data_IF_524631768851
#
_entry.id   IF_524631768851
#
_cell.length_a   1.000
_cell.length_b   1.000
_cell.length_c   1.000
_cell.angle_alpha   90.00
_cell.angle_beta   90.00
_cell.angle_gamma   90.00
#
_symmetry.space_group_name_H-M   'P 1'
#
loop_
_entity.id
_entity.type
_entity.pdbx_description
1 polymer ?
#
# COMPACT_ATOMS: atom_id res chain seq x y z
N UNK A 1 -1.62 21.52 -18.72
CA UNK A 1 -2.37 21.80 -17.27
C UNK A 1 -1.90 20.61 -16.65
N UNK A 2 -1.43 20.80 -15.52
CA UNK A 2 -1.00 19.81 -14.15
C UNK A 2 -2.52 19.53 -13.64
N UNK A 3 -3.19 18.50 -13.83
CA UNK A 3 -4.75 18.06 -12.78
C UNK A 3 -4.51 17.77 -11.69
N UNK A 4 -4.64 17.88 -10.80
CA UNK A 4 -4.51 17.74 -9.47
C UNK A 4 -5.73 16.19 -8.98
N UNK A 5 -5.79 15.39 -8.37
CA UNK A 5 -7.10 14.89 -7.76
C UNK A 5 -7.05 14.53 -6.81
N UNK A 6 -8.49 14.53 -6.41
CA UNK A 6 -9.36 14.36 -5.36
C UNK A 6 -9.22 13.13 -4.38
N UNK A 7 -9.39 12.94 -3.75
CA UNK A 7 -9.49 11.30 -2.68
C UNK A 7 -10.61 10.49 -3.41
N UNK A 8 -11.32 10.82 -3.88
CA UNK A 8 -12.18 9.76 -5.02
C UNK A 8 -11.18 9.49 -6.21
N UNK A 9 -11.14 10.64 -6.52
CA UNK A 9 -10.07 10.13 -7.81
C UNK A 9 -8.97 8.77 -7.45
N UNK A 10 -8.05 9.44 -6.30
CA UNK A 10 -6.87 8.76 -5.93
C UNK A 10 -7.60 7.26 -5.94
N UNK A 11 -8.97 7.20 -5.16
CA UNK A 11 -9.57 5.61 -4.77
C UNK A 11 -9.76 5.27 -6.27
N UNK A 12 -10.07 5.76 -6.66
CA UNK A 12 -10.79 5.11 -7.85
C UNK A 12 -9.85 4.84 -8.72
N UNK A 13 -8.41 5.20 -8.95
CA UNK A 13 -7.27 5.19 -9.29
C UNK A 13 -6.86 3.52 -8.83
N UNK A 14 -6.86 3.62 -7.52
CA UNK A 14 -6.08 2.06 -7.01
C UNK A 14 -7.17 0.81 -7.22
N UNK A 15 -8.43 1.30 -7.02
CA UNK A 15 -9.41 0.45 -7.21
C UNK A 15 -9.15 -0.13 -8.96
N UNK A 16 -9.10 0.96 -9.76
CA UNK A 16 -8.79 0.04 -11.22
C UNK A 16 -7.66 -0.54 -10.96
N UNK A 17 -6.37 0.14 -10.96
CA UNK A 17 -4.82 -0.52 -10.65
C UNK A 17 -5.05 -1.75 -10.10
N UNK A 18 -5.90 -2.10 -8.85
CA UNK A 18 -5.93 -3.41 -8.19
C UNK A 18 -6.67 -4.16 -9.16
N UNK A 19 -7.72 -3.99 -9.77
CA UNK A 19 -8.60 -4.96 -10.47
C UNK A 19 -8.13 -5.34 -11.69
N UNK A 20 -7.40 -4.46 -12.39
CA UNK A 20 -6.62 -5.18 -13.54
C UNK A 20 -5.35 -6.03 -13.42
N UNK A 21 -4.81 -5.74 -12.03
CA UNK A 21 -3.27 -6.46 -11.80
C UNK A 21 -4.35 -7.90 -11.52
N UNK A 22 -5.48 -7.93 -10.87
CA UNK A 22 -6.27 -9.48 -10.29
C UNK A 22 -6.76 -9.87 -11.54
N UNK A 23 -6.91 -9.56 -12.81
CA UNK A 23 -7.60 -9.79 -13.88
C UNK A 23 -6.48 -9.93 -14.66
N UNK A 24 -5.53 -9.59 -14.63
CA UNK A 24 -4.63 -9.81 -15.92
C UNK A 24 -2.99 -10.11 -15.67
N UNK A 25 -2.96 -9.68 -14.05
CA UNK A 25 -1.48 -10.39 -13.38
C UNK A 25 -2.30 -11.52 -12.08
N UNK A 26 -3.09 -12.05 -11.96
CA UNK A 26 -3.33 -12.57 -10.90
C UNK A 26 -2.42 -13.16 -9.76
N UNK A 27 -1.14 -13.80 -10.17
CA UNK A 27 -0.17 -14.17 -9.39
C UNK A 27 0.06 -12.90 -8.30
N UNK A 28 -0.09 -11.53 -8.57
CA UNK A 28 0.21 -10.39 -7.78
C UNK A 28 -1.29 -10.17 -7.13
N UNK A 29 -2.98 -10.80 -6.96
CA UNK A 29 -3.66 -10.71 -6.56
C UNK A 29 -3.23 -10.14 -4.80
N UNK A 30 -2.90 -11.22 -3.98
CA UNK A 30 -2.60 -10.92 -2.75
C UNK A 30 -1.40 -9.67 -2.37
N UNK A 31 -0.23 -9.07 -3.46
CA UNK A 31 0.33 -8.17 -3.26
C UNK A 31 -0.64 -6.99 -3.38
N UNK A 32 -1.12 -6.46 -4.60
CA UNK A 32 -2.40 -5.51 -4.30
C UNK A 32 -3.13 -5.29 -3.49
N UNK A 33 -4.08 -6.88 -2.43
CA UNK A 33 -4.49 -6.67 -1.62
C UNK A 33 -4.30 -5.94 -0.44
N UNK A 34 -2.96 -6.11 -0.04
CA UNK A 34 -2.09 -5.31 0.80
C UNK A 34 -1.65 -4.17 0.77
N UNK A 35 -1.39 -3.50 -0.78
CA UNK A 35 -1.14 -2.36 -0.99
C UNK A 35 -2.21 -1.93 -0.05
N UNK A 36 -3.64 -2.07 -1.31
CA UNK A 36 -4.43 -1.40 -1.24
C UNK A 36 -5.64 -1.35 0.18
N UNK A 37 -5.28 -2.41 1.06
CA UNK A 37 -6.13 -1.97 2.24
C UNK A 37 -5.48 -1.82 3.54
N UNK A 38 -4.01 -2.15 3.28
CA UNK A 38 -3.08 -2.00 4.76
C UNK A 38 -1.98 -0.79 4.13
N UNK A 39 -2.33 -0.37 3.16
CA UNK A 39 -1.62 0.99 3.20
C UNK A 39 0.23 0.03 2.95
N UNK A 40 0.31 -0.75 2.57
CA UNK A 40 1.97 -1.28 2.66
C UNK A 40 2.71 -0.82 1.62
N UNK A 41 3.71 -0.58 1.98
CA UNK A 41 4.76 0.02 0.88
C UNK A 41 5.17 -1.77 0.12
N UNK A 42 5.57 -1.00 -0.74
CA UNK A 42 5.49 -2.42 -1.66
C UNK A 42 6.98 -3.67 -1.50
N UNK A 43 8.07 -2.93 -0.83
CA UNK A 43 9.32 -3.46 -0.40
C UNK A 43 9.00 -4.41 0.83
N UNK A 44 7.78 -4.42 1.38
CA UNK A 44 6.57 -4.58 2.78
C UNK A 44 6.26 -6.11 2.27
N UNK A 45 5.88 -6.18 0.99
CA UNK A 45 5.45 -7.19 0.85
C UNK A 45 5.96 -8.83 0.43
N UNK A 46 7.39 -8.50 0.69
CA UNK A 46 8.52 -9.24 -0.10
C UNK A 46 9.30 -9.19 1.50
N UNK A 47 10.31 -10.59 1.33
CA UNK A 47 11.53 -11.16 2.39
C UNK A 47 10.25 -11.69 3.82
N UNK A 48 8.83 -12.26 3.67
CA UNK A 48 8.16 -12.64 4.41
C UNK A 48 7.94 -11.41 6.04
N UNK A 49 7.77 -10.38 5.11
CA UNK A 49 7.56 -9.14 6.23
C UNK A 49 6.58 -9.00 7.04
N UNK A 50 5.16 -9.65 6.60
CA UNK A 50 3.95 -10.08 7.06
C UNK A 50 3.72 -11.16 7.52
N UNK A 51 2.95 -11.00 8.90
CA UNK A 51 2.80 -12.00 9.64
C UNK A 51 1.38 -11.69 9.98
N UNK A 52 0.94 -13.04 10.88
CA UNK A 52 -0.19 -13.18 11.86
C UNK A 52 -0.09 -13.40 13.08
N UNK A 53 -0.43 -12.60 14.15
CA UNK A 53 -0.11 -13.10 15.51
C UNK A 53 -1.66 -13.36 15.95
N UNK A 54 -1.80 -14.62 16.13
CA UNK A 54 -2.87 -15.51 16.53
C UNK A 54 -3.38 -15.48 18.10
N UNK A 55 -2.30 -14.80 19.04
CA UNK A 55 -3.01 -14.28 20.17
C UNK A 55 -3.48 -12.97 20.28
N UNK A 56 -3.23 -11.59 19.52
CA UNK A 56 -4.11 -10.99 19.40
C UNK A 56 -4.99 -10.51 17.91
N UNK A 57 -4.95 -11.67 17.50
CA UNK A 57 -6.15 -11.98 16.05
C UNK A 57 -5.27 -10.36 15.26
N UNK A 58 -4.14 -10.32 15.03
CA UNK A 58 -3.51 -9.03 14.19
C UNK A 58 -2.74 -9.50 13.21
N UNK A 59 -2.12 -8.43 12.34
CA UNK A 59 -1.53 -8.62 11.15
C UNK A 59 -0.25 -7.86 12.01
N UNK A 60 1.05 -8.75 12.04
CA UNK A 60 2.23 -7.75 12.21
C UNK A 60 2.85 -7.63 10.81
N UNK A 61 3.39 -6.61 10.56
CA UNK A 61 4.38 -5.96 9.19
C UNK A 61 5.97 -5.20 10.38
N UNK A 62 6.83 -5.79 9.40
CA UNK A 62 8.07 -5.44 9.86
C UNK A 62 8.29 -4.98 8.84
N UNK A 63 8.82 -3.08 9.22
CA UNK A 63 8.49 -2.69 8.60
C UNK A 63 10.14 -2.67 7.36
N UNK A 64 10.22 -1.79 5.92
CA UNK A 64 11.30 -2.15 5.43
C UNK A 64 12.70 -1.19 6.26
N UNK A 65 12.48 0.05 6.60
CA UNK A 65 12.82 1.34 7.38
C UNK A 65 13.16 0.93 8.94
N UNK A 66 13.97 1.10 9.36
CA UNK A 66 14.56 1.46 11.35
C UNK A 66 13.27 1.72 11.60
N UNK A 67 11.86 1.53 11.41
CA UNK A 67 10.48 1.92 11.79
C UNK A 67 9.87 0.83 12.85
N UNK A 68 9.00 0.94 13.90
CA UNK A 68 8.70 0.38 14.59
C UNK A 68 7.33 -1.02 13.64
N UNK A 69 7.57 -2.02 14.31
CA UNK A 69 6.36 -3.24 14.22
C UNK A 69 5.27 -2.79 13.96
N UNK A 70 4.38 -2.69 12.65
CA UNK A 70 3.16 -2.45 12.79
C UNK A 70 2.03 -3.65 13.12
N UNK A 71 1.06 -2.94 14.35
CA UNK A 71 0.32 -4.13 14.38
C UNK A 71 -1.49 -3.72 13.91
N UNK A 72 -1.67 -4.29 12.96
CA UNK A 72 -2.68 -3.76 12.17
C UNK A 72 -4.20 -4.74 12.23
N UNK A 73 -5.50 -4.43 12.70
CA UNK A 73 -6.62 -5.14 12.41
C UNK A 73 -6.99 -5.83 11.16
N UNK A 74 -7.03 -6.68 11.51
CA UNK A 74 -8.03 -7.56 10.05
C UNK A 74 -9.25 -6.81 9.48
N UNK A 75 -9.16 -6.42 8.40
CA UNK A 75 -10.21 -5.43 7.36
C UNK A 75 -11.12 -6.52 6.49
N UNK A 76 -10.34 -7.86 6.32
CA UNK A 76 -11.52 -8.72 5.00
C UNK A 76 -11.34 -9.76 5.32
N UNK A 77 -12.53 -10.63 5.54
CA UNK A 77 -11.94 -12.47 5.35
C UNK A 77 -11.29 -12.91 4.47
N UNK A 78 -10.76 -12.27 3.63
CA UNK A 78 -9.89 -12.75 2.53
C UNK A 78 -8.20 -12.55 2.98
N UNK A 79 -8.42 -11.61 4.10
CA UNK A 79 -6.98 -11.18 4.17
C UNK A 79 -5.83 -12.58 4.37
N UNK A 80 -6.22 -13.25 5.60
CA UNK A 80 -5.48 -14.43 6.10
C UNK A 80 -5.35 -14.96 4.83
N UNK A 81 -6.23 -15.72 3.85
CA UNK A 81 -6.21 -16.30 2.96
C UNK A 81 -5.07 -15.54 1.94
N UNK A 82 -5.11 -14.33 1.82
CA UNK A 82 -4.11 -13.50 0.69
C UNK A 82 -2.44 -13.83 1.46
N UNK A 83 -2.72 -13.53 3.03
CA UNK A 83 -2.02 -13.96 3.48
C UNK A 83 -0.73 -15.03 3.31
N UNK A 84 -1.72 -16.02 3.22
CA UNK A 84 -1.01 -17.62 2.95
C UNK A 84 -0.14 -17.42 1.29
N UNK A 85 -1.42 -17.28 0.44
CA UNK A 85 -0.75 -16.93 -0.99
C UNK A 85 0.60 -15.85 -0.77
N UNK A 86 0.72 -14.81 -0.32
CA UNK A 86 1.36 -14.39 -0.09
C UNK A 86 2.83 -14.69 0.38
N UNK A 87 3.02 -15.79 0.72
CA UNK A 87 4.08 -16.26 2.02
C UNK A 87 4.26 -17.74 0.59
N UNK A 88 3.25 -18.48 0.37
CA UNK A 88 3.53 -18.92 -0.84
C UNK A 88 4.50 -18.96 -1.61
N UNK A 89 4.09 -17.69 -2.20
CA UNK A 89 5.25 -16.89 -3.65
C UNK A 89 6.62 -15.92 -3.40
N UNK A 90 7.15 -16.17 -2.21
CA UNK A 90 7.58 -15.21 -1.51
C UNK A 90 9.30 -15.80 -2.73
N UNK A 91 9.61 -17.03 -2.67
CA UNK A 91 10.72 -17.33 -3.21
C UNK A 91 10.51 -17.99 -5.28
N UNK A 92 9.16 -17.62 -5.50
CA UNK A 92 9.26 -17.50 -7.13
C UNK A 92 9.93 -16.15 -7.39
N UNK A 93 11.10 -16.83 -8.22
CA UNK A 93 11.85 -15.76 -8.77
C UNK A 93 11.43 -14.52 -9.79
N UNK A 94 10.21 -14.87 -10.30
CA UNK A 94 9.99 -13.76 -11.25
C UNK A 94 8.69 -13.21 -10.47
N UNK A 95 7.89 -13.32 -9.69
CA UNK A 95 7.73 -12.43 -8.53
C UNK A 95 8.46 -11.71 -7.14
N UNK A 96 8.65 -10.23 -8.40
CA UNK A 96 9.57 -9.75 -7.55
C UNK A 96 9.08 -8.41 -7.07
N UNK A 97 9.72 -7.33 -6.43
CA UNK A 97 9.18 -5.96 -6.08
C UNK A 97 9.52 -5.34 -7.84
N UNK A 98 10.46 -5.41 -8.40
CA UNK A 98 10.89 -4.70 -9.86
C UNK A 98 9.70 -4.77 -10.14
N UNK A 99 9.11 -5.91 -10.45
CA UNK A 99 7.83 -6.37 -11.90
C UNK A 99 7.01 -5.95 -11.46
N UNK A 100 6.33 -6.13 -10.12
CA UNK A 100 5.41 -5.87 -9.59
C UNK A 100 5.30 -3.99 -9.71
N UNK A 101 6.53 -3.15 -9.80
CA UNK A 101 6.57 -1.58 -9.66
C UNK A 101 6.24 -1.74 -11.05
N UNK A 102 6.70 -2.39 -12.40
CA UNK A 102 6.50 -1.92 -13.64
C UNK A 102 5.10 -2.41 -13.75
N UNK A 103 4.12 -2.78 -13.18
CA UNK A 103 3.22 -3.70 -13.41
C UNK A 103 2.43 -2.34 -13.36
N UNK A 104 2.21 -2.21 -12.08
CA UNK A 104 1.83 -0.73 -11.78
C UNK A 104 1.63 0.13 -12.46
N UNK A 105 3.01 0.87 -12.88
CA UNK A 105 3.21 2.19 -13.97
C UNK A 105 2.40 1.56 -15.28
N UNK A 106 2.45 0.20 -15.39
CA UNK A 106 1.96 -0.59 -16.86
C UNK A 106 0.45 -0.12 -16.62
N UNK A 107 -0.36 -0.56 -15.69
CA UNK A 107 -1.55 -0.58 -15.92
C UNK A 107 -2.33 1.12 -15.20
N UNK A 108 -1.86 1.67 -14.57
CA UNK A 108 -2.38 2.85 -14.42
C UNK A 108 -2.19 3.98 -15.50
N UNK A 109 -3.59 4.11 -16.05
CA UNK A 109 -4.47 4.65 -16.71
C UNK A 109 -3.59 6.30 -16.59
N UNK A 110 -3.25 7.01 -15.39
CA UNK A 110 -2.15 8.33 -15.98
C UNK A 110 -0.79 8.03 -15.46
N UNK A 111 -0.24 7.34 -16.02
CA UNK A 111 1.44 6.59 -16.62
C UNK A 111 2.06 7.46 -15.93
N UNK A 112 2.06 8.99 -15.48
CA UNK A 112 2.95 9.97 -15.03
C UNK A 112 2.47 10.57 -13.87
N UNK A 113 1.56 10.06 -12.22
CA UNK A 113 1.34 10.90 -11.61
C UNK A 113 2.43 10.43 -10.72
N UNK A 114 2.28 11.85 -10.08
CA UNK A 114 3.39 12.89 -9.46
C UNK A 114 3.22 12.81 -7.83
N UNK A 115 4.11 12.98 -7.33
CA UNK A 115 3.60 13.75 -5.82
C UNK A 115 4.39 14.76 -5.84
N UNK A 116 5.00 16.30 -5.48
CA UNK A 116 6.43 16.61 -5.32
C UNK A 116 6.36 16.52 -7.10
N UNK A 117 8.19 16.59 -6.25
CA UNK A 117 9.22 16.57 -8.03
C UNK A 117 9.32 15.11 -8.58
N UNK A 118 8.82 14.26 -7.91
CA UNK A 118 8.56 12.57 -7.94
C UNK A 118 7.82 11.72 -8.82
N UNK A 119 7.64 11.10 -9.48
CA UNK A 119 6.39 10.11 -9.67
C UNK A 119 6.11 9.03 -8.58
N UNK A 120 4.52 9.13 -8.37
CA UNK A 120 4.27 8.43 -7.38
C UNK A 120 4.70 6.80 -7.33
N UNK A 121 4.52 6.25 -8.39
CA UNK A 121 4.43 4.60 -8.49
C UNK A 121 3.72 3.82 -7.44
N UNK A 122 4.03 3.05 -6.87
CA UNK A 122 3.19 2.00 -6.26
C UNK A 122 2.69 2.76 -4.23
N UNK A 123 3.67 4.00 -4.25
CA UNK A 123 3.13 4.06 -3.48
C UNK A 123 1.91 5.23 -3.06
N UNK A 124 1.22 5.25 -3.95
CA UNK A 124 -0.29 5.85 -4.51
C UNK A 124 -1.29 4.86 -3.63
N UNK A 125 -1.05 3.85 -3.29
CA UNK A 125 -1.68 3.23 -2.43
C UNK A 125 -1.65 2.99 -1.25
N UNK A 126 -0.03 3.85 -0.48
CA UNK A 126 0.10 4.09 0.63
C UNK A 126 -0.57 5.44 0.64
N UNK A 127 -0.71 6.43 0.04
CA UNK A 127 -1.50 7.57 -0.38
C UNK A 127 -2.88 7.65 0.07
N UNK A 128 -3.36 6.84 -0.98
CA UNK A 128 -4.41 6.39 -0.31
C UNK A 128 -5.14 6.30 0.80
N UNK A 129 -4.45 4.75 1.23
CA UNK A 129 -5.12 3.96 2.71
C UNK A 129 -4.80 5.48 3.82
N UNK A 130 -3.63 6.04 3.76
CA UNK A 130 -3.59 7.14 4.45
C UNK A 130 -4.67 8.42 4.49
N UNK A 131 -5.17 8.79 3.49
CA UNK A 131 -5.85 9.91 3.17
C UNK A 131 -7.46 9.36 3.76
N UNK A 132 -7.72 7.85 3.48
CA UNK A 132 -9.06 7.06 3.99
C UNK A 132 -8.46 7.18 5.27
N UNK A 133 -7.71 7.14 6.19
CA UNK A 133 -7.86 6.88 7.80
C UNK A 133 -7.96 8.00 7.80
N UNK A 134 -7.53 9.53 7.51
CA UNK A 134 -7.99 10.83 7.91
C UNK A 134 -9.34 11.04 7.61
N UNK A 135 -10.18 10.43 6.29
CA UNK A 135 -11.14 10.89 6.04
C UNK A 135 -12.50 10.11 7.29
N UNK A 136 -11.61 8.92 7.20
CA UNK A 136 -12.49 8.64 8.56
C UNK A 136 -12.64 9.27 10.14
N UNK A 137 -11.72 10.48 10.12
CA UNK A 137 -11.45 10.95 11.60
C UNK A 137 -10.95 10.55 12.77
N UNK A 138 -9.70 10.09 12.02
CA UNK A 138 -8.22 8.99 12.75
C UNK A 138 -7.44 10.66 13.17
N UNK A 139 -6.65 10.46 14.11
CA UNK A 139 -5.78 11.76 14.39
C UNK A 139 -4.41 11.70 13.77
N UNK A 140 -3.92 12.23 13.35
CA UNK A 140 -2.59 12.11 13.09
C UNK A 140 -1.78 11.06 13.71
N UNK A 141 -1.61 10.94 14.86
CA UNK A 141 -0.72 10.82 15.91
C UNK A 141 -1.08 8.85 16.13
N UNK A 142 -2.34 8.64 15.67
CA UNK A 142 -2.83 7.41 15.70
C UNK A 142 -2.49 7.15 13.91
N UNK A 143 -2.52 7.65 13.02
CA UNK A 143 -2.10 6.81 11.86
C UNK A 143 -0.48 6.89 12.04
N UNK A 144 -0.03 7.61 12.40
CA UNK A 144 1.29 7.47 12.89
C UNK A 144 2.00 6.48 13.57
N UNK A 145 1.33 6.02 14.51
CA UNK A 145 1.74 4.43 15.17
C UNK A 145 1.08 3.61 14.44
N UNK A 146 -0.12 3.15 13.70
CA UNK A 146 -0.31 2.69 12.94
C UNK A 146 0.12 2.02 11.42
N UNK A 147 1.36 3.23 10.91
CA UNK A 147 2.23 3.34 10.39
C UNK A 147 3.58 2.83 10.76
N UNK A 148 4.02 2.78 11.90
CA UNK A 148 4.86 2.34 12.31
C UNK A 148 6.48 3.64 12.47
N UNK A 149 5.87 4.67 12.61
CA UNK A 149 6.75 5.46 12.20
C UNK A 149 7.57 5.77 13.99
N UNK A 150 9.11 5.88 13.63
CA UNK A 150 9.70 6.53 14.96
C UNK A 150 10.34 7.81 14.84
N UNK A 151 9.92 8.70 13.77
CA UNK A 151 10.17 10.65 14.22
C UNK A 151 8.63 11.23 13.30
N UNK A 152 8.28 11.68 14.28
CA UNK A 152 7.40 12.67 13.72
C UNK A 152 7.53 13.69 12.29
N UNK A 153 8.63 13.02 11.62
CA UNK A 153 8.50 14.06 10.32
C UNK A 153 8.23 13.98 8.94
N UNK A 154 6.63 12.96 9.27
CA UNK A 154 6.10 12.23 7.99
C UNK A 154 4.48 12.87 7.74
N UNK A 155 4.45 14.05 8.68
CA UNK A 155 3.09 14.58 8.69
C UNK A 155 2.59 14.88 7.91
N UNK A 156 3.88 16.04 6.84
CA UNK A 156 3.18 17.10 6.18
C UNK A 156 3.69 16.09 4.79
N UNK A 157 4.51 14.88 4.53
CA UNK A 157 4.68 14.78 3.45
C UNK A 157 3.34 13.70 2.90
N UNK A 158 2.17 13.44 3.39
CA UNK A 158 1.06 12.11 2.92
C UNK A 158 -0.07 13.00 2.73
N UNK A 159 -0.29 14.23 4.17
CA UNK A 159 -1.81 14.60 4.16
C UNK A 159 -1.38 15.95 2.81
N UNK A 160 -0.85 16.65 3.08
CA UNK A 160 -0.29 17.64 1.78
C UNK A 160 -0.14 17.64 0.62
N UNK A 161 0.20 16.29 0.09
CA UNK A 161 0.71 15.63 -0.99
C UNK A 161 0.08 15.77 -2.24
N UNK A 162 -0.45 16.53 -2.84
CA UNK A 162 -0.83 16.52 -4.18
C UNK A 162 -0.31 15.58 -5.26
N UNK A 163 -1.23 14.96 -5.53
CA UNK A 163 -1.17 13.78 -6.44
C UNK A 163 -1.65 14.37 -7.90
N UNK A 164 -0.93 14.99 -8.64
CA UNK A 164 -1.49 15.09 -10.23
C UNK A 164 -0.49 14.44 -11.48
N UNK A 165 -0.92 14.41 -12.04
CA UNK A 165 -0.59 13.62 -13.74
C UNK A 165 -0.04 15.27 -14.50
#
# INVERSE_FOLDING_TARGET
>A
MTAELDLNEIDHTCRQIRDDIIINYPYYKSHVHFLYYYGCRIGELFNYRISYDANSDKLLIDPQKKNNVRSLTIVSFDTLPMLEELQLKQDIQHINKRNLQRIIEKVNIYRNLKTGNKKIGAHLFRHNWIKKQVAAGKQFEEINQLLGYTSQSIQDTYLTSKIYY
#
